data_IF_785248492192
#
_entry.id   IF_785248492192
#
_cell.length_a   1.000
_cell.length_b   1.000
_cell.length_c   1.000
_cell.angle_alpha   90.00
_cell.angle_beta   90.00
_cell.angle_gamma   90.00
#
_symmetry.space_group_name_H-M   'P 1'
#
loop_
_entity.id
_entity.type
_entity.pdbx_description
1 polymer ?
#
# COMPACT_ATOMS: atom_id res chain seq x y z
N UNK A 1 -2.55 -3.19 -22.69
CA UNK A 1 -2.63 -3.95 -21.55
C UNK A 1 -2.03 -3.17 -20.15
N UNK A 2 -2.85 -3.02 -19.28
CA UNK A 2 -3.54 -2.37 -18.50
C UNK A 2 -1.83 -2.65 -17.09
N UNK A 3 -0.82 -1.22 -16.97
CA UNK A 3 0.02 -1.12 -16.45
C UNK A 3 0.02 -1.54 -14.80
N UNK A 4 -1.02 -1.80 -14.25
CA UNK A 4 -1.98 -1.99 -12.79
C UNK A 4 -1.53 -3.43 -12.18
N UNK A 5 -1.66 -4.68 -12.91
CA UNK A 5 -1.51 -5.94 -12.41
C UNK A 5 -0.29 -6.07 -11.26
N UNK A 6 0.68 -5.09 -11.68
CA UNK A 6 1.90 -5.33 -11.45
C UNK A 6 2.03 -4.81 -9.69
N UNK A 7 1.30 -4.47 -9.23
CA UNK A 7 1.39 -3.21 -8.17
C UNK A 7 1.06 -3.79 -6.57
N UNK A 8 0.83 -5.48 -6.90
CA UNK A 8 0.55 -6.12 -5.31
C UNK A 8 1.78 -6.52 -4.84
N UNK A 9 2.96 -6.75 -6.09
CA UNK A 9 4.03 -7.69 -5.32
C UNK A 9 5.49 -7.10 -5.37
N UNK A 10 5.42 -5.96 -5.17
CA UNK A 10 6.75 -4.98 -4.47
C UNK A 10 6.54 -4.48 -3.58
N UNK A 11 5.70 -4.45 -2.60
CA UNK A 11 5.93 -3.33 -1.69
C UNK A 11 5.31 -3.40 -0.29
N UNK A 12 6.15 -4.43 0.47
CA UNK A 12 5.90 -4.55 1.92
C UNK A 12 6.79 -4.33 2.80
N UNK A 13 8.00 -3.24 3.02
CA UNK A 13 9.00 -2.92 3.97
C UNK A 13 7.99 -2.05 4.56
N UNK A 14 7.04 -1.53 4.40
CA UNK A 14 6.42 -0.42 4.99
C UNK A 14 5.24 -1.17 5.90
N UNK A 15 5.81 -2.24 5.96
CA UNK A 15 3.86 -3.39 7.14
C UNK A 15 4.65 -2.76 8.34
N UNK A 16 6.03 -3.22 8.90
CA UNK A 16 6.24 -2.98 10.27
C UNK A 16 6.38 -1.54 10.74
N UNK A 17 6.38 -0.91 9.74
CA UNK A 17 6.20 0.90 10.83
C UNK A 17 4.70 1.04 11.16
N UNK A 18 4.29 0.76 10.14
CA UNK A 18 2.53 0.91 10.39
C UNK A 18 2.01 0.21 11.24
N UNK A 19 2.15 -0.92 11.13
CA UNK A 19 1.57 -2.10 12.60
C UNK A 19 1.74 -1.98 13.67
N UNK A 20 3.54 -1.63 13.87
CA UNK A 20 4.21 -1.70 14.67
C UNK A 20 4.00 0.23 15.06
N UNK A 21 3.46 1.06 14.19
CA UNK A 21 3.09 1.91 14.74
C UNK A 21 1.86 2.13 15.47
N UNK A 22 1.16 1.76 15.47
CA UNK A 22 -0.57 1.03 16.53
C UNK A 22 -1.42 1.97 16.02
N UNK A 23 -1.12 2.71 15.20
CA UNK A 23 -2.00 4.32 15.19
C UNK A 23 -1.73 5.18 14.04
N UNK A 24 -2.49 5.92 13.91
CA UNK A 24 -1.76 7.02 12.94
C UNK A 24 -0.57 7.23 12.62
N UNK A 25 0.06 7.22 11.81
CA UNK A 25 1.48 7.98 11.77
C UNK A 25 1.96 9.02 10.25
N UNK A 26 2.67 9.50 10.56
CA UNK A 26 3.01 9.89 9.36
C UNK A 26 4.28 9.37 8.31
N UNK A 27 3.94 9.25 6.97
CA UNK A 27 4.86 8.12 6.11
C UNK A 27 5.91 8.75 5.95
N UNK A 28 6.58 10.39 6.36
CA UNK A 28 7.88 10.58 6.08
C UNK A 28 8.67 10.16 7.32
N UNK A 29 7.80 9.66 8.65
CA UNK A 29 8.82 9.41 9.49
C UNK A 29 8.65 7.66 9.76
N UNK A 30 7.78 6.79 8.77
CA UNK A 30 8.50 5.74 9.11
C UNK A 30 9.68 5.29 7.65
N UNK A 31 10.66 5.77 7.75
CA UNK A 31 11.95 5.46 7.04
C UNK A 31 11.85 5.07 5.36
N UNK A 32 10.93 4.88 5.17
CA UNK A 32 10.07 4.64 3.94
C UNK A 32 10.56 5.74 2.37
N UNK A 33 11.08 5.12 1.28
CA UNK A 33 11.73 5.47 0.18
C UNK A 33 10.65 6.29 -0.32
N UNK A 34 10.49 7.01 -1.05
CA UNK A 34 9.85 7.65 -1.72
C UNK A 34 8.35 6.78 -2.80
N UNK A 35 9.42 5.53 -3.69
CA UNK A 35 8.47 4.55 -3.87
C UNK A 35 7.42 3.89 -2.83
N UNK A 36 7.91 3.29 -1.74
CA UNK A 36 7.49 2.56 -0.32
C UNK A 36 6.09 3.64 -0.15
N UNK A 37 6.55 4.61 -0.35
CA UNK A 37 5.35 5.90 0.36
C UNK A 37 4.24 6.11 -0.61
N UNK A 38 4.62 6.18 -1.96
CA UNK A 38 3.48 5.97 -2.90
C UNK A 38 2.70 4.86 -2.92
N UNK A 39 2.86 3.59 -2.51
CA UNK A 39 2.67 1.94 -2.77
C UNK A 39 1.63 2.23 -1.23
N UNK A 40 2.31 1.99 0.14
CA UNK A 40 1.18 2.33 0.88
C UNK A 40 0.13 3.09 0.42
N UNK A 41 0.40 4.55 -0.02
CA UNK A 41 -1.46 5.04 -0.35
C UNK A 41 -2.02 4.53 -1.20
N UNK A 42 -1.79 3.25 -1.80
CA UNK A 42 -2.63 2.77 -3.00
C UNK A 42 -3.30 1.64 -1.84
N UNK A 43 -2.66 1.09 -1.21
CA UNK A 43 -3.73 -0.30 0.17
C UNK A 43 -5.39 0.73 0.11
N UNK A 44 -5.36 1.89 0.27
CA UNK A 44 -6.75 2.40 -0.01
C UNK A 44 -7.86 1.54 -0.44
N UNK A 45 -7.24 1.60 -1.80
CA UNK A 45 -8.08 0.95 -2.62
C UNK A 45 -8.81 -0.42 -2.50
N UNK A 46 -8.13 -1.23 -1.87
CA UNK A 46 -8.44 -1.78 -1.14
C UNK A 46 -9.15 -1.88 0.59
N UNK A 47 -9.28 -0.82 0.50
CA UNK A 47 -9.56 -0.73 2.26
C UNK A 47 -8.83 -1.36 3.57
N UNK A 48 -7.30 -1.09 3.23
CA UNK A 48 -6.83 -1.72 4.18
C UNK A 48 -5.70 -0.40 4.90
N UNK A 49 -5.63 0.78 4.00
CA UNK A 49 -5.45 2.20 4.40
C UNK A 49 -5.60 3.13 4.43
N UNK A 50 -6.10 4.00 5.12
CA UNK A 50 -6.96 5.21 5.36
C UNK A 50 -5.87 6.30 5.58
N UNK A 51 -6.43 7.54 5.22
CA UNK A 51 -5.72 8.61 5.33
C UNK A 51 -6.35 9.33 6.94
N UNK A 52 -5.83 9.93 7.31
CA UNK A 52 -6.49 10.31 8.94
C UNK A 52 -6.52 11.45 8.47
N UNK A 53 -8.06 11.85 9.29
CA UNK A 53 -8.67 13.00 9.18
C UNK A 53 -8.32 13.88 10.74
N UNK A 54 -8.56 15.41 10.13
CA UNK A 54 -8.17 16.09 11.08
C UNK A 54 -9.58 16.30 11.78
N UNK A 55 -9.85 17.80 12.41
CA UNK A 55 -10.25 17.99 13.85
C UNK A 55 -11.66 18.23 13.04
N UNK A 56 -11.58 18.84 11.17
CA UNK A 56 -12.56 19.19 10.53
C UNK A 56 -12.90 18.21 9.72
N UNK A 57 -12.63 17.16 9.65
CA UNK A 57 -12.60 16.18 8.31
C UNK A 57 -11.91 16.27 7.26
N UNK A 58 -11.03 16.94 7.35
CA UNK A 58 -10.03 17.33 6.15
C UNK A 58 -9.16 16.41 6.11
N UNK A 59 -8.34 15.96 5.40
CA UNK A 59 -7.43 15.06 4.93
C UNK A 59 -6.02 15.65 6.09
N UNK A 60 -5.27 14.63 7.12
CA UNK A 60 -4.11 15.46 7.52
C UNK A 60 -3.01 15.21 6.95
N UNK A 61 -2.71 15.67 5.61
CA UNK A 61 -1.60 15.42 4.79
C UNK A 61 -0.44 14.71 5.69
N UNK A 62 -0.42 13.50 4.46
CA UNK A 62 0.80 12.71 4.68
C UNK A 62 0.85 11.78 6.13
N UNK A 63 -0.57 11.69 6.68
CA UNK A 63 -0.85 11.15 8.05
C UNK A 63 -1.67 10.17 7.46
N UNK A 64 -1.78 8.51 7.36
CA UNK A 64 -2.45 7.62 7.23
C UNK A 64 -2.19 6.47 8.57
N UNK A 65 -3.23 5.73 8.54
CA UNK A 65 -3.67 4.85 9.45
C UNK A 65 -4.11 3.26 8.54
N UNK A 66 -3.25 2.19 9.19
CA UNK A 66 -4.37 0.86 9.13
C UNK A 66 -5.56 1.14 9.36
N UNK A 67 -6.20 0.80 8.63
CA UNK A 67 -7.82 -0.33 8.79
C UNK A 67 -8.04 -1.38 9.67
N UNK A 68 -9.02 -1.90 10.23
CA UNK A 68 -9.48 -2.90 10.91
C UNK A 68 -9.23 -3.63 9.88
N UNK A 69 -9.65 -3.61 9.05
CA UNK A 69 -9.42 -4.56 7.76
C UNK A 69 -7.81 -4.98 7.03
N UNK A 70 -7.20 -3.79 7.00
CA UNK A 70 -5.80 -3.32 7.16
C UNK A 70 -4.66 -4.39 8.02
N UNK A 71 -5.46 -4.34 9.51
CA UNK A 71 -4.53 -5.50 10.47
C UNK A 71 -5.16 -6.95 10.45
N UNK A 72 -6.58 -6.98 10.11
CA UNK A 72 -6.86 -8.37 9.82
C UNK A 72 -5.94 -9.14 8.36
N UNK A 73 -6.11 -8.07 7.14
CA UNK A 73 -5.50 -8.64 6.25
C UNK A 73 -3.54 -9.18 6.50
N UNK A 74 -3.20 -8.55 7.37
CA UNK A 74 -2.08 -8.36 7.81
C UNK A 74 -1.96 -9.65 8.22
N UNK A 75 -2.69 -9.68 9.66
CA UNK A 75 -2.38 -11.09 10.64
C UNK A 75 -3.12 -12.44 10.04
N UNK A 76 -2.84 -12.29 8.81
CA UNK A 76 -3.39 -13.34 7.60
C UNK A 76 -5.03 -13.66 8.49
N UNK A 77 -5.48 -13.34 8.74
CA UNK A 77 -7.67 -13.45 9.36
C UNK A 77 -8.37 -12.89 8.17
N UNK A 78 -8.20 -12.33 7.32
CA UNK A 78 -9.20 -11.96 6.06
C UNK A 78 -7.97 -11.74 4.46
N UNK A 79 -8.77 -12.07 3.53
CA UNK A 79 -8.04 -12.49 2.32
C UNK A 79 -8.81 -10.66 1.42
N UNK A 80 -7.94 -10.44 0.58
CA UNK A 80 -8.65 -9.22 -0.63
C UNK A 80 -8.44 -9.96 -2.02
N UNK A 81 -9.24 -8.98 -2.97
CA UNK A 81 -9.44 -9.42 -4.12
C UNK A 81 -7.90 -9.10 -4.78
N UNK A 82 -7.67 -9.73 -5.75
CA UNK A 82 -5.93 -9.58 -6.62
C UNK A 82 -6.20 -7.93 -7.05
N UNK A 83 -7.54 -7.60 -8.21
CA UNK A 83 -7.52 -6.36 -8.55
C UNK A 83 -8.10 -5.88 -7.88
N UNK A 84 -8.22 -4.42 -8.31
CA UNK A 84 -9.34 -3.18 -7.67
C UNK A 84 -9.00 -2.47 -9.28
N UNK A 85 -10.59 -2.44 -10.02
CA UNK A 85 -11.05 -1.69 -10.79
C UNK A 85 -11.35 -0.24 -10.27
N UNK A 86 -10.57 0.94 -10.72
CA UNK A 86 -10.95 2.41 -10.38
C UNK A 86 -11.18 3.03 -12.31
N UNK A 87 -11.64 4.10 -12.05
CA UNK A 87 -12.46 4.73 -13.09
C UNK A 87 -12.24 6.22 -12.52
N UNK A 88 -11.61 7.57 -13.25
CA UNK A 88 -11.61 8.42 -12.41
C UNK A 88 -11.84 8.49 -10.83
N UNK A 89 -10.75 7.94 -10.62
CA UNK A 89 -10.11 8.03 -8.94
C UNK A 89 -11.23 7.61 -8.44
N UNK A 90 -12.17 7.22 -8.72
CA UNK A 90 -13.83 6.35 -8.00
C UNK A 90 -13.35 4.76 -7.87
N UNK A 91 -13.37 4.32 -7.30
CA UNK A 91 -13.89 2.65 -6.64
C UNK A 91 -14.81 2.07 -7.76
N UNK A 92 -14.78 1.54 -8.54
CA UNK A 92 -15.69 0.87 -9.74
C UNK A 92 -16.52 -0.31 -8.89
N UNK A 93 -15.42 -1.83 -8.49
CA UNK A 93 -15.11 -2.65 -8.73
C UNK A 93 -14.15 -3.72 -8.25
N UNK A 94 -14.36 -4.55 -7.22
CA UNK A 94 -12.91 -5.49 -7.09
C UNK A 94 -12.89 -6.82 -8.21
N UNK A 95 -12.03 -7.24 -8.52
CA UNK A 95 -11.95 -8.45 -9.61
C UNK A 95 -10.76 -9.55 -9.41
N UNK A 96 -11.06 -10.77 -9.91
CA UNK A 96 -9.89 -11.61 -9.72
C UNK A 96 -9.94 -12.48 -8.26
N UNK A 97 -8.57 -13.04 -8.35
CA UNK A 97 -8.96 -14.24 -7.25
C UNK A 97 -8.61 -13.82 -5.38
N UNK A 98 -8.87 -14.34 -4.58
CA UNK A 98 -8.92 -13.95 -3.81
C UNK A 98 -7.62 -14.01 -2.85
N UNK A 99 -6.83 -13.05 -2.26
CA UNK A 99 -5.42 -13.49 -1.97
C UNK A 99 -5.42 -13.09 -0.77
N UNK A 100 -4.72 -13.82 0.21
CA UNK A 100 -4.09 -13.77 1.24
C UNK A 100 -2.65 -12.73 1.07
N UNK A 101 -2.37 -12.67 2.67
CA UNK A 101 -0.75 -11.67 2.58
C UNK A 101 0.41 -12.49 2.22
N UNK A 102 0.48 -13.90 2.79
CA UNK A 102 1.68 -14.91 1.74
C UNK A 102 1.79 -14.33 0.21
N UNK A 103 0.50 -15.12 -0.10
CA UNK A 103 0.25 -14.93 -1.70
C UNK A 103 1.00 -13.37 -2.68
N UNK A 104 0.51 -12.35 -1.61
CA UNK A 104 1.15 -10.74 -2.06
C UNK A 104 2.72 -10.58 -1.82
N UNK A 105 3.04 -11.68 -0.21
CA UNK A 105 4.77 -11.44 -0.36
C UNK A 105 5.49 -12.14 -0.96
N UNK A 106 5.18 -13.44 -1.24
CA UNK A 106 6.13 -14.38 -2.06
C UNK A 106 5.83 -14.44 -4.04
N UNK A 107 5.04 -13.66 -4.62
CA UNK A 107 4.95 -13.54 -5.59
C UNK A 107 5.91 -12.66 -6.59
N UNK A 108 6.80 -11.74 -5.43
CA UNK A 108 7.87 -11.32 -6.19
C UNK A 108 8.72 -11.18 -6.75
N UNK A 109 9.14 -10.75 -8.24
CA UNK A 109 10.49 -11.33 -9.05
C UNK A 109 10.41 -9.87 -9.15
N UNK A 110 11.84 -9.69 -8.90
CA UNK A 110 12.24 -8.21 -8.73
C UNK A 110 12.67 -8.35 -10.75
N UNK A 111 11.89 -7.32 -11.41
CA UNK A 111 12.08 -6.95 -12.70
C UNK A 111 13.51 -5.62 -12.55
N UNK A 112 14.40 -6.41 -13.54
CA UNK A 112 15.76 -5.76 -13.14
C UNK A 112 15.46 -4.15 -13.73
N UNK A 113 14.66 -3.63 -14.22
CA UNK A 113 14.32 -2.14 -14.55
C UNK A 113 14.18 -1.25 -13.50
N UNK A 114 14.06 -1.66 -12.18
CA UNK A 114 13.96 -0.76 -11.19
C UNK A 114 14.99 -0.71 -10.40
N UNK A 115 16.10 -0.88 -10.96
CA UNK A 115 17.26 -0.70 -10.02
C UNK A 115 17.88 0.63 -10.55
N UNK A 116 17.81 1.11 -11.87
CA UNK A 116 18.44 2.19 -12.20
C UNK A 116 17.41 3.01 -11.39
N UNK A 117 16.19 3.75 -11.42
CA UNK A 117 15.64 4.81 -10.48
C UNK A 117 15.86 4.88 -9.12
N UNK A 118 16.06 3.82 -8.50
CA UNK A 118 16.37 3.44 -7.03
C UNK A 118 17.66 3.87 -7.23
N UNK A 119 18.96 3.93 -7.47
CA UNK A 119 20.10 4.31 -7.43
C UNK A 119 20.32 5.75 -7.60
N UNK A 120 20.13 6.75 -8.52
CA UNK A 120 20.07 7.74 -8.98
C UNK A 120 19.69 9.15 -7.77
N UNK A 121 18.22 8.02 -6.83
CA UNK A 121 17.65 8.78 -5.62
C UNK A 121 18.88 9.31 -4.34
N UNK A 122 19.55 8.26 -4.26
CA UNK A 122 20.29 8.33 -3.11
C UNK A 122 21.99 9.65 -3.07
N UNK A 123 21.97 10.00 -4.63
CA UNK A 123 22.98 10.77 -5.09
C UNK A 123 22.34 12.43 -5.09
N UNK A 124 21.39 13.01 -3.96
CA UNK A 124 21.26 14.07 -4.47
C UNK A 124 20.85 14.97 -3.20
#
# INVERSE_FOLDING_TARGET
MSKWIELINGRWHVRKNYYEAGGPAKMDDLGLTYPQRTNSQKLRYWGLAAPVLDGEKKHKRGWWQITEKGSRFARRETSIYKTVVMKNNEFQRWEGDLVFIDQVIDGYEYRGDYQGQARQQILF
#
